data_IF_499479494263
#
_entry.id   IF_499479494263
#
_cell.length_a   1.000
_cell.length_b   1.000
_cell.length_c   1.000
_cell.angle_alpha   90.00
_cell.angle_beta   90.00
_cell.angle_gamma   90.00
#
_symmetry.space_group_name_H-M   'P 1'
#
loop_
_entity.id
_entity.type
_entity.pdbx_description
1 polymer ?
#
# COMPACT_ATOMS: atom_id res chain seq x y z
N UNK A 1 18.16 -28.28 12.74
CA UNK A 1 19.18 -27.15 12.47
C UNK A 1 18.74 -26.13 10.50
N UNK A 2 19.44 -26.35 9.72
CA UNK A 2 19.81 -26.25 8.93
C UNK A 2 17.72 -26.06 7.83
N UNK A 3 17.44 -27.30 8.03
CA UNK A 3 16.01 -27.46 7.73
C UNK A 3 15.29 -26.80 8.40
N UNK A 4 14.76 -26.66 9.31
CA UNK A 4 13.98 -26.06 10.37
C UNK A 4 14.05 -24.24 9.98
N UNK A 5 15.03 -23.67 9.43
CA UNK A 5 15.44 -22.47 9.65
C UNK A 5 14.87 -21.86 7.83
N UNK A 6 14.98 -22.89 7.11
CA UNK A 6 14.42 -22.59 5.83
C UNK A 6 13.18 -22.93 6.06
N UNK A 7 12.44 -23.69 6.68
CA UNK A 7 10.74 -24.10 6.63
C UNK A 7 10.10 -22.64 7.45
N UNK A 8 10.91 -22.23 8.50
CA UNK A 8 10.15 -20.80 8.97
C UNK A 8 10.48 -19.59 8.03
N UNK A 9 11.49 -19.54 7.38
CA UNK A 9 11.73 -18.64 6.18
C UNK A 9 10.86 -18.63 5.48
N UNK A 10 10.75 -19.87 4.67
CA UNK A 10 8.95 -20.21 3.51
C UNK A 10 8.14 -20.04 3.60
N UNK A 11 7.85 -19.88 5.61
CA UNK A 11 6.50 -19.82 5.75
C UNK A 11 6.24 -18.19 6.18
N UNK A 12 7.52 -17.45 7.07
CA UNK A 12 7.23 -16.05 6.89
C UNK A 12 7.03 -15.26 5.33
N UNK A 13 7.76 -16.06 4.76
CA UNK A 13 8.01 -15.20 3.00
C UNK A 13 6.39 -15.54 2.70
N UNK A 14 6.17 -16.76 2.79
CA UNK A 14 4.49 -16.66 2.11
C UNK A 14 3.78 -15.64 2.71
N UNK A 15 3.95 -15.69 4.60
CA UNK A 15 2.85 -14.52 4.80
C UNK A 15 3.36 -13.32 4.29
N UNK A 16 3.98 -12.45 4.08
CA UNK A 16 4.75 -11.73 3.98
C UNK A 16 4.08 -11.40 2.31
N UNK A 17 4.03 -12.26 1.76
CA UNK A 17 3.27 -11.72 -0.03
C UNK A 17 1.86 -12.14 0.00
N UNK A 18 1.22 -12.82 0.81
CA UNK A 18 -0.12 -13.01 1.34
C UNK A 18 -0.49 -11.57 1.96
N UNK A 19 -0.07 -11.36 2.80
CA UNK A 19 -0.39 -10.37 3.42
C UNK A 19 0.03 -8.83 2.63
N UNK A 20 0.97 -8.00 1.78
CA UNK A 20 0.90 -7.68 0.45
C UNK A 20 0.31 -7.83 -0.18
N UNK A 21 0.07 -8.85 -0.92
CA UNK A 21 -1.13 -9.01 -1.82
C UNK A 21 -2.33 -8.89 -1.44
N UNK A 22 -2.75 -9.16 -0.42
CA UNK A 22 -4.48 -8.57 0.42
C UNK A 22 -4.39 -7.15 0.37
N UNK A 23 -3.26 -6.94 0.56
CA UNK A 23 -3.33 -5.10 1.32
C UNK A 23 -3.81 -4.28 -0.23
N UNK A 24 -2.81 -4.95 -1.45
CA UNK A 24 -2.94 -4.28 -2.57
C UNK A 24 -4.16 -4.44 -3.37
N UNK A 25 -4.82 -6.02 -3.40
CA UNK A 25 -5.92 -6.27 -3.79
C UNK A 25 -7.37 -5.52 -3.20
N UNK A 26 -6.97 -5.53 -1.77
CA UNK A 26 -8.54 -4.45 -1.31
C UNK A 26 -8.23 -2.83 -2.00
N UNK A 27 -7.28 -2.60 -1.71
CA UNK A 27 -7.35 -1.00 -1.94
C UNK A 27 -6.78 -0.98 -3.47
N UNK A 28 -7.07 -1.59 -4.36
CA UNK A 28 -7.07 -1.62 -5.84
C UNK A 28 -8.52 -1.82 -6.03
N UNK A 29 -9.33 -2.57 -5.47
CA UNK A 29 -10.75 -3.18 -5.78
C UNK A 29 -11.58 -1.55 -5.01
N UNK A 30 -11.17 -1.28 -4.06
CA UNK A 30 -12.23 -0.08 -3.12
C UNK A 30 -11.68 1.39 -4.27
N UNK A 31 -10.62 1.38 -4.85
CA UNK A 31 -10.48 2.74 -6.46
C UNK A 31 -11.33 2.57 -7.16
N UNK A 32 -12.11 1.33 -7.31
CA UNK A 32 -12.98 1.18 -8.17
C UNK A 32 -14.74 0.73 -7.92
N UNK A 33 -14.92 0.29 -6.49
CA UNK A 33 -16.00 0.18 -6.13
C UNK A 33 -16.74 1.48 -5.25
N UNK A 34 -15.46 2.45 -5.11
CA UNK A 34 -15.37 3.67 -4.03
C UNK A 34 -14.84 4.41 -4.25
N UNK A 35 -14.79 4.77 -5.41
CA UNK A 35 -14.15 5.95 -6.67
C UNK A 35 -14.60 7.68 -5.92
N UNK A 36 -15.72 7.46 -5.74
CA UNK A 36 -16.48 8.85 -5.24
C UNK A 36 -15.94 9.36 -3.90
N UNK A 37 -15.57 8.35 -2.90
CA UNK A 37 -15.29 8.47 -1.58
C UNK A 37 -13.77 8.86 -1.26
N UNK A 38 -13.29 8.49 -2.49
CA UNK A 38 -11.20 8.67 -2.65
C UNK A 38 -11.28 9.48 -3.15
N UNK A 39 -11.97 10.53 -4.62
CA UNK A 39 -11.93 11.58 -4.80
C UNK A 39 -12.00 12.66 -4.06
N UNK A 40 -13.31 12.39 -3.82
CA UNK A 40 -13.86 14.07 -2.47
C UNK A 40 -13.54 13.51 -0.99
N UNK A 41 -13.01 12.63 -0.17
CA UNK A 41 -11.96 12.96 0.81
C UNK A 41 -10.87 12.85 0.42
N UNK A 42 -10.14 11.67 0.61
CA UNK A 42 -8.94 11.11 0.17
C UNK A 42 -7.91 11.91 0.03
N UNK A 43 -8.31 11.64 -1.12
CA UNK A 43 -7.29 12.55 -2.73
C UNK A 43 -7.47 13.56 -2.31
N UNK A 44 -8.80 14.52 -2.72
CA UNK A 44 -8.72 15.90 -1.98
C UNK A 44 -8.03 16.47 -0.73
N UNK A 45 -8.43 16.07 0.17
CA UNK A 45 -7.41 15.92 1.37
C UNK A 45 -5.91 15.92 1.28
N UNK A 46 -5.68 15.13 0.36
CA UNK A 46 -3.78 15.11 0.13
C UNK A 46 -3.61 15.67 -0.69
N UNK A 47 -3.76 16.10 -1.87
CA UNK A 47 -3.68 16.97 -2.54
C UNK A 47 -3.89 18.02 -3.08
N UNK A 48 -4.66 18.92 -2.01
CA UNK A 48 -5.60 19.73 -2.31
C UNK A 48 -6.54 20.35 -3.34
N UNK A 49 -6.45 19.56 -4.60
CA UNK A 49 -7.09 19.53 -5.59
C UNK A 49 -7.53 18.30 -6.29
N UNK A 50 -8.70 18.44 -7.26
CA UNK A 50 -9.43 17.39 -7.85
C UNK A 50 -8.53 16.23 -8.73
N UNK A 51 -8.47 15.26 -7.63
CA UNK A 51 -7.87 14.39 -8.68
C UNK A 51 -8.51 13.60 -9.88
N UNK A 52 -7.73 13.01 -11.44
CA UNK A 52 -8.48 12.67 -11.99
C UNK A 52 -9.44 11.07 -11.79
N UNK A 53 -10.01 10.99 -12.24
CA UNK A 53 -10.86 9.88 -11.99
C UNK A 53 -9.79 8.56 -13.12
N UNK A 54 -9.13 8.99 -14.13
CA UNK A 54 -8.62 8.42 -14.87
C UNK A 54 -6.89 7.71 -14.37
N UNK A 55 -6.34 8.54 -13.68
CA UNK A 55 -5.44 8.24 -12.78
C UNK A 55 -6.04 7.10 -11.63
N UNK A 56 -6.85 7.66 -10.95
CA UNK A 56 -7.24 6.97 -9.87
C UNK A 56 -7.49 5.33 -10.13
N UNK A 57 -8.39 5.23 -11.52
CA UNK A 57 -8.36 3.59 -11.80
C UNK A 57 -7.21 3.20 -12.44
N UNK A 58 -6.39 4.08 -13.17
CA UNK A 58 -5.09 3.55 -13.39
C UNK A 58 -4.23 3.44 -11.93
N UNK A 59 -4.06 3.61 -11.03
CA UNK A 59 -3.59 3.36 -9.80
C UNK A 59 -4.22 2.13 -8.88
N UNK A 60 -6.03 1.90 -9.31
CA UNK A 60 -6.16 0.51 -8.69
C UNK A 60 -5.91 -0.72 -9.44
N UNK A 61 -5.94 0.06 -11.27
CA UNK A 61 -4.90 -1.03 -12.15
C UNK A 61 -3.79 -2.19 -11.48
N UNK A 62 -2.81 -0.90 -11.48
CA UNK A 62 -1.67 -1.10 -10.65
C UNK A 62 -1.53 -2.25 -9.69
N UNK A 63 -2.35 -1.88 -9.05
CA UNK A 63 -2.45 -2.55 -7.61
C UNK A 63 -3.24 -3.47 -7.63
N UNK A 64 -4.01 -3.76 -8.41
CA UNK A 64 -4.48 -5.17 -8.80
C UNK A 64 -3.42 -5.97 -9.41
N UNK A 65 -2.76 -5.78 -10.70
CA UNK A 65 -1.52 -5.93 -10.82
C UNK A 65 -0.37 -6.82 -9.81
N UNK A 66 -0.16 -6.04 -8.84
CA UNK A 66 0.95 -5.88 -8.12
C UNK A 66 0.23 -7.14 -6.89
N UNK A 67 -1.08 -7.12 -6.72
CA UNK A 67 -1.36 -8.27 -5.89
C UNK A 67 -1.59 -9.33 -6.41
N UNK A 68 -1.64 -9.75 -7.96
CA UNK A 68 -1.94 -10.68 -8.18
C UNK A 68 -0.42 -11.33 -8.80
N UNK A 69 0.69 -10.38 -8.77
CA UNK A 69 2.04 -10.77 -8.98
C UNK A 69 2.45 -11.44 -7.54
N UNK A 70 2.16 -11.05 -6.61
CA UNK A 70 2.41 -11.27 -5.04
C UNK A 70 2.06 -12.45 -4.64
N UNK A 71 0.80 -12.97 -5.35
CA UNK A 71 -0.13 -14.28 -5.27
C UNK A 71 0.55 -15.31 -6.01
N UNK A 72 0.71 -14.93 -7.11
CA UNK A 72 1.26 -15.84 -8.29
C UNK A 72 2.61 -16.68 -7.67
N UNK A 73 3.28 -15.77 -6.83
CA UNK A 73 5.05 -15.46 -6.98
C UNK A 73 5.71 -15.25 -8.46
N UNK A 74 5.11 -14.57 -9.27
CA UNK A 74 5.79 -14.29 -10.72
C UNK A 74 6.28 -12.98 -10.46
N UNK A 75 6.94 -12.44 -10.73
CA UNK A 75 7.67 -11.27 -10.99
C UNK A 75 7.75 -10.39 -9.90
N UNK A 76 7.69 -10.74 -8.59
CA UNK A 76 7.79 -10.69 -7.10
C UNK A 76 8.83 -9.42 -6.94
N UNK A 77 9.79 -9.11 -7.50
CA UNK A 77 10.68 -8.81 -7.48
C UNK A 77 10.22 -7.54 -8.33
N UNK A 78 9.52 -7.13 -9.15
CA UNK A 78 8.67 -5.90 -9.76
C UNK A 78 7.68 -5.29 -9.44
N UNK A 79 7.06 -6.74 -8.97
CA UNK A 79 5.41 -6.50 -8.14
C UNK A 79 6.46 -5.46 -6.37
N UNK A 80 7.36 -5.94 -6.03
CA UNK A 80 8.11 -5.52 -4.66
C UNK A 80 8.11 -3.77 -5.12
N UNK A 81 9.21 -3.12 -6.14
CA UNK A 81 9.47 -1.89 -6.19
C UNK A 81 8.21 -1.18 -6.82
N UNK A 82 7.14 -1.93 -7.59
CA UNK A 82 5.80 -0.78 -7.48
C UNK A 82 5.34 -0.92 -6.16
N UNK A 83 5.09 -1.48 -5.27
CA UNK A 83 4.62 -1.63 -4.05
C UNK A 83 5.71 -0.83 -3.10
N UNK A 84 6.71 -0.69 -2.88
CA UNK A 84 8.02 0.40 -2.60
C UNK A 84 7.58 1.74 -3.00
N UNK A 85 7.27 2.03 -4.44
CA UNK A 85 7.28 3.47 -4.89
C UNK A 85 5.72 4.11 -4.23
N UNK A 86 4.55 2.69 -4.47
CA UNK A 86 3.16 3.51 -4.42
C UNK A 86 3.48 3.66 -2.58
N UNK A 87 4.05 3.23 -1.52
CA UNK A 87 3.85 3.02 -0.13
C UNK A 87 5.00 4.29 0.02
N UNK A 88 6.23 4.66 -0.66
CA UNK A 88 6.77 5.85 0.03
C UNK A 88 5.92 6.65 -0.57
N UNK A 89 5.07 6.97 -1.66
CA UNK A 89 4.35 8.01 -2.37
C UNK A 89 3.53 8.60 -0.90
N UNK A 90 2.22 6.83 0.08
CA UNK A 90 1.77 7.40 0.67
C UNK A 90 2.10 7.63 1.68
N UNK A 91 3.39 7.67 2.34
CA UNK A 91 4.13 7.96 3.45
C UNK A 91 4.63 9.60 3.02
N UNK A 92 4.45 9.84 1.95
CA UNK A 92 5.24 11.11 2.07
C UNK A 92 4.46 12.08 2.01
N UNK A 93 3.18 11.65 1.29
CA UNK A 93 1.96 12.33 1.29
C UNK A 93 1.40 12.80 2.71
N UNK A 94 1.10 11.46 3.16
CA UNK A 94 0.73 11.78 4.48
C UNK A 94 1.61 12.16 6.27
N UNK A 95 3.05 12.01 5.93
CA UNK A 95 3.85 12.66 6.58
C UNK A 95 3.35 14.08 7.19
N UNK A 96 2.97 15.30 6.69
CA UNK A 96 2.42 16.28 7.45
C UNK A 96 1.75 16.04 8.26
N UNK A 97 0.64 15.15 7.79
CA UNK A 97 -0.70 14.65 8.65
C UNK A 97 -0.69 14.22 9.81
N UNK A 98 0.69 13.64 10.01
CA UNK A 98 1.26 12.88 11.50
C UNK A 98 0.88 14.04 11.97
N UNK A 99 1.40 15.29 12.47
CA UNK A 99 1.74 16.62 13.22
C UNK A 99 0.52 17.06 13.76
N UNK A 100 -0.83 16.55 12.39
CA UNK A 100 -2.16 17.41 12.87
C UNK A 100 -2.91 15.66 13.31
N UNK A 101 -2.22 15.10 13.06
CA UNK A 101 -3.36 13.74 14.23
C UNK A 101 -3.55 13.69 15.78
N UNK A 102 -2.76 14.17 16.48
CA UNK A 102 -2.58 14.41 17.86
C UNK A 102 -3.27 16.35 18.27
N UNK A 103 -3.82 16.60 17.56
CA UNK A 103 -4.21 17.70 17.43
C UNK A 103 -5.72 18.08 17.78
N UNK A 104 -6.39 18.81 18.80
CA UNK A 104 -7.77 18.77 19.47
C UNK A 104 -8.32 20.02 18.54
N UNK A 105 -9.18 20.40 18.31
CA UNK A 105 -10.38 19.40 17.40
C UNK A 105 -9.39 18.90 16.70
N UNK A 106 -9.76 17.39 16.02
CA UNK A 106 -9.11 16.66 14.89
C UNK A 106 -10.02 17.72 13.82
N UNK A 107 -9.09 18.27 12.94
CA UNK A 107 -9.30 18.54 11.93
C UNK A 107 -9.97 17.59 11.05
N UNK A 108 -10.86 17.44 9.92
CA UNK A 108 -11.72 16.68 8.81
C UNK A 108 -10.46 16.30 8.14
N UNK A 109 -8.82 15.15 8.24
CA UNK A 109 -7.83 15.04 8.04
C UNK A 109 -8.08 13.52 7.78
N UNK A 110 -7.81 12.97 6.60
CA UNK A 110 -7.61 11.71 6.28
C UNK A 110 -7.23 10.79 7.13
N UNK A 111 -7.61 9.63 7.29
CA UNK A 111 -7.18 8.77 8.24
C UNK A 111 -6.16 8.23 8.78
N UNK A 112 -5.76 8.71 9.47
CA UNK A 112 -3.85 8.87 9.90
C UNK A 112 -3.32 7.44 9.98
N UNK A 113 -3.97 6.51 9.85
CA UNK A 113 -4.75 5.09 9.67
C UNK A 113 -3.55 4.42 8.59
N UNK A 114 -3.25 5.76 7.58
CA UNK A 114 -2.79 5.13 6.13
C UNK A 114 -1.25 5.23 6.42
N UNK A 115 -1.16 6.21 6.77
CA UNK A 115 0.72 6.64 7.38
C UNK A 115 1.05 5.47 8.67
N UNK A 116 0.57 5.18 9.44
CA UNK A 116 0.70 3.96 10.62
C UNK A 116 1.32 2.53 9.61
N UNK A 117 0.05 2.43 8.82
CA UNK A 117 0.02 1.01 8.31
C UNK A 117 0.79 0.96 6.84
N UNK A 118 1.57 2.34 6.45
CA UNK A 118 2.14 2.27 5.05
C UNK A 118 3.73 1.45 5.20
N UNK A 119 3.77 2.59 6.44
CA UNK A 119 5.50 2.30 6.91
C UNK A 119 5.64 0.80 7.12
N UNK A 120 4.91 -0.25 7.75
CA UNK A 120 5.22 -1.68 8.12
C UNK A 120 5.13 -1.85 6.93
N UNK A 121 4.45 -1.70 6.02
CA UNK A 121 4.26 -2.10 4.91
C UNK A 121 5.01 -1.73 3.50
N UNK A 122 5.61 -0.91 3.86
CA UNK A 122 6.80 -0.54 2.65
C UNK A 122 8.25 -1.21 3.24
N UNK A 123 8.59 -1.37 4.43
CA UNK A 123 9.62 -2.50 4.95
C UNK A 123 9.20 -3.99 4.99
N UNK A 124 7.83 -4.57 4.55
CA UNK A 124 8.04 -5.70 4.16
C UNK A 124 7.88 -6.04 2.69
N UNK A 125 7.61 -4.79 2.02
CA UNK A 125 7.68 -4.62 0.28
C UNK A 125 9.03 -4.64 -0.09
N UNK A 126 10.17 -4.18 0.79
CA UNK A 126 11.06 -3.85 0.32
C UNK A 126 12.41 -5.33 0.48
N UNK A 127 11.92 -5.77 1.73
CA UNK A 127 12.39 -6.75 2.11
C UNK A 127 12.12 -7.89 1.15
N UNK A 128 11.17 -8.01 0.23
CA UNK A 128 10.71 -8.62 -1.10
C UNK A 128 11.43 -8.23 -2.17
N UNK A 129 11.81 -6.90 -2.53
CA UNK A 129 12.19 -6.37 -3.51
C UNK A 129 13.86 -6.58 -3.52
N UNK A 130 14.25 -6.53 -2.23
CA UNK A 130 15.88 -7.09 -2.13
C UNK A 130 16.03 -8.36 -2.26
N UNK A 131 14.97 -9.59 -2.28
CA UNK A 131 15.53 -10.57 -2.02
C UNK A 131 15.21 -11.57 -3.56
N UNK A 132 13.97 -10.96 -4.32
CA UNK A 132 13.68 -11.43 -5.28
C UNK A 132 14.25 -11.55 -6.77
#
# INVERSE_FOLDING_TARGET
MARESLVIYLKRNLMIRIGLGLFFLVFGVLKFTSADWFLNNAYKMFYGTVFPVALLYLVGIVQLAVAVSFFWNKHTKYAAYAACVMLAATVIVTFPKILTTFTLPPPEAPPGFLFFAAVPLFFMALSQALKG
#
